data_IF_086883798839
#
_entry.id   IF_086883798839
#
_cell.length_a   1.000
_cell.length_b   1.000
_cell.length_c   1.000
_cell.angle_alpha   90.00
_cell.angle_beta   90.00
_cell.angle_gamma   90.00
#
_symmetry.space_group_name_H-M   'P 1'
#
loop_
_entity.id
_entity.type
_entity.pdbx_description
1 polymer ?
#
# COMPACT_ATOMS: atom_id res chain seq x y z
N UNK A 1 -30.84 7.93 -5.98
CA UNK A 1 -29.21 6.88 -5.73
C UNK A 1 -29.11 5.52 -5.68
N UNK A 2 -27.88 5.13 -6.45
CA UNK A 2 -28.12 3.76 -6.87
C UNK A 2 -27.23 3.10 -5.86
N UNK A 3 -27.67 2.20 -5.63
CA UNK A 3 -27.32 1.71 -4.09
C UNK A 3 -26.12 0.56 -4.40
N UNK A 4 -26.42 0.00 -5.73
CA UNK A 4 -25.30 -0.45 -6.36
C UNK A 4 -23.64 -0.44 -6.96
N UNK A 5 -23.89 1.49 -7.12
CA UNK A 5 -22.93 1.76 -7.67
C UNK A 5 -22.05 2.32 -6.16
N UNK A 6 -22.81 2.66 -5.26
CA UNK A 6 -21.94 2.81 -3.88
C UNK A 6 -21.15 1.75 -3.13
N UNK A 7 -21.93 0.53 -3.44
CA UNK A 7 -21.18 -0.71 -2.69
C UNK A 7 -19.80 -1.16 -3.44
N UNK A 8 -19.87 -0.72 -4.69
CA UNK A 8 -18.80 -0.78 -5.87
C UNK A 8 -17.71 0.15 -5.38
N UNK A 9 -18.21 1.22 -5.58
CA UNK A 9 -17.10 2.44 -5.41
C UNK A 9 -16.51 2.08 -3.85
N UNK A 10 -17.19 1.41 -2.55
CA UNK A 10 -16.78 1.37 -1.60
C UNK A 10 -15.64 0.38 -1.46
N UNK A 11 -16.39 -0.96 -2.32
CA UNK A 11 -15.80 -2.17 -2.57
C UNK A 11 -14.07 -1.49 -3.05
N UNK A 12 -13.91 -0.96 -4.24
CA UNK A 12 -13.05 -0.82 -4.93
C UNK A 12 -11.86 0.27 -4.24
N UNK A 13 -13.10 1.16 -3.28
CA UNK A 13 -11.70 2.12 -2.33
C UNK A 13 -11.15 1.27 -1.13
N UNK A 14 -11.76 0.42 -0.70
CA UNK A 14 -11.35 -0.68 0.46
C UNK A 14 -10.21 -1.22 -0.31
N UNK A 15 -10.11 -1.52 -1.25
CA UNK A 15 -9.42 -2.50 -2.20
C UNK A 15 -7.94 -1.55 -2.20
N UNK A 16 -7.83 -0.32 -3.04
CA UNK A 16 -7.62 0.57 -3.03
C UNK A 16 -6.23 0.53 -1.50
N UNK A 17 -7.20 1.26 -0.55
CA UNK A 17 -6.43 1.21 0.49
C UNK A 17 -5.92 0.44 1.26
N UNK A 18 -6.38 -0.99 1.55
CA UNK A 18 -5.30 -1.91 1.92
C UNK A 18 -3.95 -2.47 0.59
N UNK A 19 -4.03 -2.10 -0.62
CA UNK A 19 -3.00 -2.37 -1.43
C UNK A 19 -1.78 -1.28 -1.27
N UNK A 20 -2.62 0.20 -0.67
CA UNK A 20 -1.58 1.11 -0.63
C UNK A 20 -0.93 0.74 0.84
N UNK A 21 -1.51 0.57 2.21
CA UNK A 21 -0.93 -0.35 3.09
C UNK A 21 0.31 -1.15 2.88
N UNK A 22 -0.05 -1.91 1.86
CA UNK A 22 1.14 -3.30 1.75
C UNK A 22 2.04 -2.80 0.75
N UNK A 23 1.72 -1.37 0.32
CA UNK A 23 2.95 -1.08 -0.54
C UNK A 23 4.07 -0.02 0.24
N UNK A 24 3.15 0.36 1.00
CA UNK A 24 3.89 1.25 2.32
C UNK A 24 4.94 0.46 3.01
N UNK A 25 4.04 -0.58 3.56
CA UNK A 25 5.06 -1.73 4.60
C UNK A 25 5.88 -2.38 3.57
N UNK A 26 6.10 -2.60 2.11
CA UNK A 26 6.82 -3.12 2.07
C UNK A 26 8.24 -2.04 0.98
N UNK A 27 7.87 -0.78 1.38
CA UNK A 27 8.66 0.15 1.42
C UNK A 27 9.57 0.21 2.06
N UNK A 28 8.97 0.18 3.56
CA UNK A 28 9.48 0.28 5.01
C UNK A 28 10.35 -0.36 5.37
N UNK A 29 10.77 -2.12 4.55
CA UNK A 29 10.96 -2.79 5.16
C UNK A 29 12.19 -3.45 4.02
N UNK A 30 12.07 -3.33 2.85
CA UNK A 30 13.18 -3.78 2.01
C UNK A 30 14.41 -2.53 2.13
N UNK A 31 15.59 -3.46 1.62
CA UNK A 31 16.80 -2.62 1.79
C UNK A 31 17.11 -1.91 0.71
N UNK A 32 17.86 -0.97 0.58
CA UNK A 32 17.65 0.66 -0.56
C UNK A 32 18.08 -0.53 -1.79
N UNK A 33 18.58 -1.34 -1.90
CA UNK A 33 18.81 -2.41 -3.28
C UNK A 33 17.71 -2.51 -4.63
N UNK A 34 16.94 -2.41 -3.46
CA UNK A 34 14.92 -3.07 -4.05
C UNK A 34 14.52 -1.83 -4.98
N UNK A 35 14.24 -1.59 -5.85
CA UNK A 35 13.32 -0.68 -6.45
C UNK A 35 11.57 -1.33 -6.58
N UNK A 36 10.73 -0.26 -5.74
CA UNK A 36 9.04 -0.45 -6.11
C UNK A 36 8.52 -0.25 -6.73
N UNK A 37 7.75 -0.62 -7.73
CA UNK A 37 6.98 -0.15 -8.90
C UNK A 37 5.21 -0.21 -8.74
N UNK A 38 4.73 0.50 -8.11
CA UNK A 38 3.26 0.29 -7.44
C UNK A 38 2.47 0.68 -8.70
N UNK A 39 1.90 -0.62 -9.40
CA UNK A 39 0.40 -0.24 -10.07
C UNK A 39 1.34 -0.70 -11.64
N UNK A 40 2.27 -1.03 -11.90
CA UNK A 40 2.88 -1.56 -13.03
C UNK A 40 2.31 -2.63 -14.04
N UNK A 41 2.55 -3.96 -13.35
CA UNK A 41 2.41 -4.90 -14.19
C UNK A 41 1.06 -5.49 -13.39
N UNK A 42 1.48 -5.59 -12.21
CA UNK A 42 0.80 -6.49 -11.10
C UNK A 42 0.78 -4.98 -9.52
N UNK A 43 -0.43 -4.84 -8.91
CA UNK A 43 -0.43 -4.08 -7.58
C UNK A 43 0.99 -3.89 -6.91
N UNK A 44 1.60 -4.62 -6.88
CA UNK A 44 3.63 -4.50 -7.14
C UNK A 44 4.01 -5.02 -7.55
N UNK A 45 5.23 -4.58 -7.99
CA UNK A 45 6.44 -5.05 -9.10
C UNK A 45 7.73 -4.40 -7.81
N UNK A 46 8.67 -5.49 -7.77
CA UNK A 46 9.97 -5.02 -7.05
C UNK A 46 10.96 -5.59 -7.76
N UNK A 47 11.91 -5.19 -7.78
CA UNK A 47 13.09 -5.36 -9.07
C UNK A 47 14.31 -4.58 -8.48
N UNK A 48 15.27 -5.90 -8.39
CA UNK A 48 17.08 -5.46 -7.94
C UNK A 48 17.71 -5.84 -9.36
N UNK A 49 18.55 -4.63 -9.57
CA UNK A 49 19.69 -4.36 -10.43
C UNK A 49 18.78 -4.62 -11.78
N UNK A 50 17.62 -3.90 -11.87
CA UNK A 50 16.49 -4.41 -12.95
C UNK A 50 15.96 -5.20 -13.34
N UNK A 51 16.45 -6.35 -12.94
CA UNK A 51 15.94 -7.76 -13.11
C UNK A 51 14.69 -7.55 -11.79
N UNK A 52 13.34 -8.72 -12.36
CA UNK A 52 11.80 -8.63 -11.49
C UNK A 52 12.44 -9.65 -10.80
N UNK A 53 12.32 -9.32 -9.06
CA UNK A 53 12.17 -10.78 -8.25
C UNK A 53 11.13 -10.62 -7.93
N UNK A 54 10.18 -9.81 -7.78
CA UNK A 54 8.67 -10.21 -6.96
C UNK A 54 7.57 -9.52 -7.89
N UNK A 55 6.23 -10.22 -7.90
CA UNK A 55 5.20 -9.38 -8.61
C UNK A 55 4.04 -10.05 -7.51
N UNK A 56 3.42 -9.44 -7.01
CA UNK A 56 2.28 -8.91 -5.90
C UNK A 56 1.03 -9.08 -6.55
N UNK A 57 0.14 -10.02 -5.85
CA UNK A 57 -1.45 -9.30 -6.35
C UNK A 57 -2.26 -8.73 -4.89
N UNK A 58 -2.30 -8.22 -4.41
CA UNK A 58 -3.22 -7.92 -3.58
C UNK A 58 -4.71 -7.42 -3.41
N UNK A 59 -5.33 -8.56 -2.25
CA UNK A 59 -6.92 -8.49 -2.71
C UNK A 59 -7.55 -8.35 -1.28
N UNK A 60 -8.38 -7.66 -1.37
CA UNK A 60 -8.97 -7.31 -0.28
C UNK A 60 -10.40 -7.35 -0.29
N UNK A 61 -10.92 -8.80 -0.03
CA UNK A 61 -12.13 -9.23 -0.67
C UNK A 61 -13.47 -9.78 0.68
N UNK A 62 -14.67 -9.33 1.07
CA UNK A 62 -15.11 -10.02 2.20
C UNK A 62 -15.66 -11.55 2.48
N UNK A 63 -15.40 -12.03 1.43
CA UNK A 63 -15.48 -13.82 1.63
C UNK A 63 -14.23 -14.35 1.31
N UNK A 64 -13.92 -15.76 1.30
CA UNK A 64 -12.80 -16.07 1.29
C UNK A 64 -12.01 -16.52 -0.24
N UNK A 65 -10.55 -16.34 -0.46
CA UNK A 65 -10.14 -15.86 -1.66
C UNK A 65 -10.13 -17.01 -2.43
N UNK A 66 -10.63 -17.48 -3.22
CA UNK A 66 -10.47 -18.34 -4.19
C UNK A 66 -9.74 -18.24 -5.39
N UNK A 67 -9.67 -19.62 -6.08
CA UNK A 67 -8.67 -19.15 -7.90
C UNK A 67 -9.71 -18.40 -8.44
N UNK A 68 -11.36 -18.32 -8.44
CA UNK A 68 -11.81 -17.39 -9.20
C UNK A 68 -11.89 -16.06 -9.13
N UNK A 69 -11.47 -15.51 -7.77
CA UNK A 69 -11.11 -14.09 -7.72
C UNK A 69 -9.67 -13.64 -8.34
N UNK A 70 -8.55 -14.48 -8.57
CA UNK A 70 -7.57 -14.43 -9.84
C UNK A 70 -8.11 -14.55 -10.75
N UNK A 71 -9.60 -14.86 -11.27
CA UNK A 71 -9.38 -14.52 -13.21
C UNK A 71 -8.84 -15.56 -13.71
N UNK A 72 -8.19 -16.50 -13.57
CA UNK A 72 -7.56 -17.21 -14.53
C UNK A 72 -7.98 -17.99 -15.77
N UNK A 73 -9.18 -17.14 -16.20
CA UNK A 73 -9.94 -17.70 -17.47
C UNK A 73 -9.52 -16.67 -18.42
N UNK A 74 -9.09 -15.28 -17.63
CA UNK A 74 -9.04 -14.17 -18.35
C UNK A 74 -7.83 -13.71 -19.02
N UNK A 75 -7.88 -13.17 -20.58
CA UNK A 75 -6.71 -13.21 -20.97
C UNK A 75 -5.54 -12.77 -20.21
N UNK A 76 -6.08 -11.57 -19.40
CA UNK A 76 -5.50 -10.49 -18.79
C UNK A 76 -5.24 -10.66 -17.45
N UNK A 77 -5.16 -12.06 -16.93
CA UNK A 77 -5.17 -12.44 -15.97
C UNK A 77 -3.45 -12.35 -14.91
N UNK A 78 -4.14 -12.54 -13.62
CA UNK A 78 -2.73 -12.01 -12.95
C UNK A 78 -1.68 -13.49 -13.49
N UNK A 79 -2.21 -14.75 -13.32
CA UNK A 79 -1.32 -15.62 -13.67
C UNK A 79 -0.48 -15.15 -15.15
N UNK A 80 -1.01 -15.42 -16.17
CA UNK A 80 -0.76 -14.73 -17.27
C UNK A 80 -0.04 -13.97 -17.83
N UNK A 81 0.07 -12.54 -16.79
CA UNK A 81 0.95 -11.35 -16.83
C UNK A 81 2.10 -11.74 -15.88
N UNK A 82 2.05 -12.94 -15.25
CA UNK A 82 3.11 -13.31 -14.28
C UNK A 82 4.54 -14.51 -15.58
N UNK A 83 3.31 -14.90 -16.39
CA UNK A 83 4.19 -15.50 -16.66
C UNK A 83 4.74 -15.10 -17.93
N UNK A 84 4.96 -13.73 -18.25
CA UNK A 84 5.50 -12.91 -19.08
C UNK A 84 6.98 -12.38 -18.83
N UNK A 85 6.91 -12.95 -17.28
CA UNK A 85 8.10 -12.14 -16.21
C UNK A 85 8.89 -13.66 -16.43
N UNK A 86 8.75 -15.13 -16.15
CA UNK A 86 8.90 -16.32 -15.95
C UNK A 86 10.73 -16.35 -16.09
N UNK A 87 10.93 -16.66 -15.02
CA UNK A 87 12.46 -17.10 -14.58
C UNK A 87 12.77 -17.90 -13.07
N UNK A 88 13.94 -17.93 -13.47
CA UNK A 88 14.13 -19.14 -11.73
C UNK A 88 14.21 -18.25 -10.73
N UNK A 89 14.33 -17.10 -10.38
CA UNK A 89 14.30 -15.89 -9.06
C UNK A 89 12.80 -15.55 -9.17
N UNK A 90 12.27 -15.09 -9.85
CA UNK A 90 11.00 -14.48 -9.85
C UNK A 90 9.97 -15.61 -8.71
N UNK A 91 9.56 -14.54 -7.56
CA UNK A 91 8.57 -15.16 -6.24
C UNK A 91 7.34 -14.10 -6.56
N UNK A 92 6.03 -14.89 -7.32
CA UNK A 92 5.10 -14.52 -7.12
C UNK A 92 4.08 -14.47 -5.75
N UNK A 93 3.47 -13.48 -5.44
CA UNK A 93 2.73 -13.32 -4.21
C UNK A 93 1.47 -12.86 -4.54
N UNK A 94 0.28 -13.58 -3.96
CA UNK A 94 -1.00 -13.14 -3.54
C UNK A 94 -0.87 -13.04 -2.37
N UNK A 95 -1.37 -11.65 -2.11
CA UNK A 95 -1.49 -10.88 -0.48
C UNK A 95 -3.07 -10.94 -0.42
N UNK A 96 -4.06 -11.71 1.04
CA UNK A 96 -5.22 -11.43 1.16
C UNK A 96 -5.43 -11.00 2.21
N UNK A 97 -6.46 -9.89 2.45
CA UNK A 97 -6.53 -9.42 4.06
C UNK A 97 -7.56 -9.65 4.58
N UNK A 98 -8.69 -10.83 3.46
CA UNK A 98 -9.30 -11.77 3.86
C UNK A 98 -8.87 -13.12 4.14
N UNK A 99 -9.82 -14.21 4.25
CA UNK A 99 -9.66 -15.62 4.50
C UNK A 99 -9.25 -16.22 3.10
N UNK A 100 -8.03 -17.05 3.23
CA UNK A 100 -7.33 -17.83 1.94
C UNK A 100 -8.59 -19.35 1.94
N UNK A 101 -9.19 -19.12 0.87
CA UNK A 101 -10.09 -20.56 0.15
C UNK A 101 -9.28 -21.65 0.50
N UNK A 102 -10.14 -22.76 0.97
CA UNK A 102 -9.52 -24.18 1.01
C UNK A 102 -8.42 -24.26 -0.24
N UNK A 103 -8.93 -24.41 -1.11
CA UNK A 103 -8.45 -24.66 -2.48
C UNK A 103 -7.11 -24.12 -2.38
N UNK A 104 -7.05 -22.84 -2.32
CA UNK A 104 -5.81 -22.19 -2.40
C UNK A 104 -4.67 -22.16 -1.12
N UNK A 105 -5.54 -22.89 0.11
CA UNK A 105 -4.58 -23.17 1.04
C UNK A 105 -3.96 -24.53 0.87
N UNK A 106 -4.76 -25.32 0.08
CA UNK A 106 -3.95 -26.25 0.18
C UNK A 106 -2.82 -26.39 -1.27
N UNK A 107 -2.57 -25.67 -2.31
CA UNK A 107 -2.01 -25.35 -2.91
C UNK A 107 -0.48 -24.37 -2.08
N UNK A 108 -0.76 -23.63 -1.52
CA UNK A 108 0.30 -22.99 -0.83
C UNK A 108 1.13 -24.05 0.75
N UNK A 109 0.17 -24.58 0.50
CA UNK A 109 0.87 -25.94 1.67
C UNK A 109 1.42 -26.99 1.06
N UNK A 110 1.25 -27.12 -0.27
CA UNK A 110 2.17 -28.07 -0.70
C UNK A 110 1.34 -29.59 -1.17
N UNK A 111 0.12 -29.51 -0.72
CA UNK A 111 -0.53 -30.91 -0.27
C UNK A 111 -1.05 -31.18 -2.02
N UNK A 112 -0.83 -32.78 -2.33
CA UNK A 112 -0.83 -33.23 -3.18
C UNK A 112 -2.44 -33.35 -3.58
N UNK A 113 -3.54 -33.42 -3.14
CA UNK A 113 -4.58 -33.56 -3.53
C UNK A 113 -5.39 -31.67 -4.38
N UNK A 114 -4.99 -30.88 -2.84
CA UNK A 114 -4.73 -29.95 -3.57
C UNK A 114 -4.33 -29.32 -5.09
N UNK A 115 -2.96 -29.40 -5.32
CA UNK A 115 -2.29 -29.51 -6.53
C UNK A 115 -3.18 -30.22 -7.61
N UNK A 116 -3.32 -31.32 -7.44
CA UNK A 116 -3.68 -32.04 -8.35
C UNK A 116 -5.36 -31.44 -9.03
N UNK A 117 -6.10 -30.62 -7.53
CA UNK A 117 -7.28 -29.98 -8.22
C UNK A 117 -7.06 -28.77 -8.79
N UNK A 118 -5.74 -28.46 -8.54
CA UNK A 118 -6.17 -26.74 -9.13
C UNK A 118 -5.17 -27.29 -10.39
N UNK A 119 -4.29 -28.41 -10.64
CA UNK A 119 -4.16 -28.57 -11.95
C UNK A 119 -5.29 -28.64 -13.05
N UNK A 120 -6.18 -29.45 -12.19
CA UNK A 120 -7.48 -29.72 -12.97
C UNK A 120 -7.88 -29.21 -13.53
N UNK A 121 -8.00 -27.86 -12.89
CA UNK A 121 -8.60 -26.06 -13.14
C UNK A 121 -8.10 -25.81 -14.10
N UNK A 122 -6.70 -25.48 -13.96
CA UNK A 122 -5.84 -24.23 -14.90
C UNK A 122 -5.59 -25.06 -16.19
N UNK A 123 -5.57 -26.58 -16.43
CA UNK A 123 -5.60 -26.92 -17.53
C UNK A 123 -7.12 -26.62 -18.23
N UNK A 124 -7.86 -26.79 -17.58
CA UNK A 124 -9.09 -26.38 -18.36
C UNK A 124 -9.52 -24.77 -18.28
N UNK A 125 -8.79 -24.23 -18.48
CA UNK A 125 -8.25 -22.66 -18.18
C UNK A 125 -7.05 -22.21 -19.71
N UNK A 126 -6.80 -23.54 -20.50
CA UNK A 126 -5.51 -23.27 -21.46
C UNK A 126 -4.60 -23.05 -20.71
N UNK A 127 -4.19 -23.17 -19.60
CA UNK A 127 -2.35 -23.03 -19.14
C UNK A 127 -1.51 -24.52 -19.46
N UNK A 128 -0.67 -24.81 -19.82
CA UNK A 128 0.03 -25.77 -19.94
C UNK A 128 0.88 -26.59 -18.61
N UNK A 129 0.95 -27.52 -18.91
CA UNK A 129 1.44 -28.35 -17.24
C UNK A 129 2.65 -28.13 -16.72
N UNK A 130 3.65 -27.29 -17.67
CA UNK A 130 4.70 -26.69 -17.47
C UNK A 130 4.43 -25.45 -16.96
N UNK A 131 3.60 -24.32 -17.25
CA UNK A 131 3.52 -23.27 -16.98
C UNK A 131 2.60 -23.00 -15.54
N UNK A 132 1.58 -23.98 -15.09
CA UNK A 132 1.20 -24.75 -13.90
C UNK A 132 2.41 -25.33 -13.05
N UNK A 133 2.89 -26.09 -13.36
CA UNK A 133 3.97 -26.49 -12.64
C UNK A 133 5.06 -25.17 -12.16
N UNK A 134 5.43 -24.41 -13.28
CA UNK A 134 6.26 -23.42 -12.70
C UNK A 134 5.48 -22.23 -11.62
N UNK A 135 4.14 -22.01 -12.12
CA UNK A 135 3.43 -21.13 -11.03
C UNK A 135 3.04 -22.40 -9.74
N UNK A 136 2.90 -23.27 -9.48
CA UNK A 136 3.54 -23.78 -8.32
C UNK A 136 4.11 -23.72 -7.43
N UNK A 137 5.24 -23.61 -7.96
CA UNK A 137 6.78 -23.56 -7.41
C UNK A 137 6.96 -22.34 -7.05
N UNK A 138 6.58 -21.19 -7.61
CA UNK A 138 6.87 -20.00 -7.10
C UNK A 138 5.76 -19.07 -6.61
N UNK A 139 4.64 -19.35 -6.67
CA UNK A 139 3.44 -18.63 -5.77
C UNK A 139 3.58 -19.01 -4.22
N UNK A 140 3.72 -18.12 -3.95
CA UNK A 140 3.24 -17.67 -2.18
C UNK A 140 2.39 -16.98 -2.11
N UNK A 141 1.18 -17.34 -1.29
CA UNK A 141 -0.13 -17.23 -0.80
C UNK A 141 -0.33 -16.59 0.25
N UNK A 142 -0.11 -15.26 1.32
CA UNK A 142 -0.38 -15.06 2.06
C UNK A 142 -1.19 -14.15 2.74
N UNK A 143 -1.75 -14.53 4.18
CA UNK A 143 -3.18 -13.47 4.95
C UNK A 143 -2.15 -12.77 5.60
N UNK A 144 -2.79 -11.40 5.59
CA UNK A 144 -2.44 -10.21 5.66
C UNK A 144 -3.21 -9.35 6.76
N UNK A 145 -3.28 -8.78 7.89
CA UNK A 145 -3.75 -7.73 8.26
C UNK A 145 -3.49 -6.56 8.45
N UNK A 146 -4.29 -5.81 7.96
CA UNK A 146 -4.00 -4.51 7.53
C UNK A 146 -3.61 -3.35 9.03
N UNK A 147 -4.13 -4.02 10.23
CA UNK A 147 -3.70 -2.98 11.79
C UNK A 147 -2.44 -3.58 12.14
N UNK A 148 -2.13 -4.93 12.00
CA UNK A 148 -0.80 -5.38 11.95
C UNK A 148 0.51 -4.68 11.47
N UNK A 149 -0.02 -4.58 9.90
CA UNK A 149 0.89 -3.77 8.87
C UNK A 149 0.97 -2.34 9.69
N UNK A 150 -0.29 -1.45 9.79
CA UNK A 150 -0.02 -0.13 10.23
C UNK A 150 1.25 -0.29 11.27
N UNK A 151 0.80 -1.12 12.69
CA UNK A 151 1.38 -1.35 13.67
C UNK A 151 3.47 -1.38 13.31
N UNK A 152 3.40 -1.99 12.27
CA UNK A 152 4.93 -2.52 11.97
C UNK A 152 5.44 -1.35 10.84
N UNK A 153 4.76 -0.37 10.32
CA UNK A 153 4.99 0.90 9.55
C UNK A 153 5.25 1.86 10.71
N UNK A 154 4.53 1.58 11.87
CA UNK A 154 4.64 2.95 12.53
C UNK A 154 6.11 2.29 13.61
N UNK A 155 6.18 1.07 14.31
CA UNK A 155 7.70 0.79 14.78
C UNK A 155 8.61 0.94 13.89
N UNK A 156 8.56 0.60 12.87
CA UNK A 156 9.85 1.23 11.60
C UNK A 156 10.03 2.92 11.28
N UNK A 157 9.48 3.71 11.32
CA UNK A 157 8.81 5.13 11.16
C UNK A 157 9.51 5.52 12.84
N UNK A 158 9.30 5.08 13.66
CA UNK A 158 9.74 5.49 15.12
C UNK A 158 11.43 5.09 15.44
N UNK A 159 11.86 3.97 14.55
CA UNK A 159 12.97 3.24 14.54
C UNK A 159 13.98 4.10 13.72
N UNK A 160 13.03 4.51 12.52
CA UNK A 160 14.09 4.91 11.86
C UNK A 160 14.47 6.93 12.02
N UNK A 161 13.18 7.33 12.42
CA UNK A 161 13.37 8.83 12.44
C UNK A 161 13.42 9.56 13.73
N UNK A 162 13.20 8.50 14.92
CA UNK A 162 13.10 8.82 16.23
C UNK A 162 12.67 10.63 16.41
N UNK A 163 11.57 10.72 15.81
CA UNK A 163 10.65 11.72 15.93
C UNK A 163 9.35 11.93 17.38
N UNK A 164 9.34 12.87 17.83
CA UNK A 164 8.03 12.59 19.00
C UNK A 164 6.97 13.53 18.26
N UNK A 165 7.29 13.56 16.96
CA UNK A 165 6.19 14.14 15.83
C UNK A 165 5.03 12.96 15.73
N UNK A 166 4.22 12.99 15.67
CA UNK A 166 3.23 12.10 15.22
C UNK A 166 3.23 11.37 14.21
N UNK A 167 3.30 9.94 14.48
CA UNK A 167 3.28 8.80 14.03
C UNK A 167 2.77 9.14 12.56
N UNK A 168 1.27 9.45 12.73
CA UNK A 168 0.22 9.36 11.86
C UNK A 168 0.14 10.34 11.14
N UNK A 169 1.11 11.54 11.09
CA UNK A 169 1.31 12.42 9.85
C UNK A 169 2.45 12.02 8.85
N UNK A 170 3.30 11.58 9.25
CA UNK A 170 4.15 10.72 8.80
C UNK A 170 3.75 9.58 8.16
N UNK A 171 3.01 8.24 8.62
CA UNK A 171 2.10 8.01 7.99
C UNK A 171 0.95 8.31 7.13
N UNK A 172 0.59 9.44 7.07
CA UNK A 172 -0.82 9.63 6.07
C UNK A 172 0.24 10.01 4.80
N UNK A 173 1.46 11.17 5.21
CA UNK A 173 2.12 11.53 3.98
C UNK A 173 2.74 10.03 3.09
N UNK A 174 3.10 8.84 3.95
CA UNK A 174 3.79 7.87 3.26
C UNK A 174 2.40 7.46 2.33
N UNK A 175 1.26 7.25 3.29
CA UNK A 175 -0.03 7.02 2.08
C UNK A 175 0.02 7.74 0.72
N UNK A 176 -0.38 9.29 0.93
CA UNK A 176 -0.50 9.88 0.07
C UNK A 176 0.71 9.67 -1.00
N UNK A 177 1.99 9.44 -0.52
CA UNK A 177 2.94 9.62 -1.55
C UNK A 177 2.90 8.12 -2.40
N UNK A 178 2.52 7.37 -1.60
CA UNK A 178 2.29 5.96 -2.52
C UNK A 178 1.46 5.78 -3.15
N UNK A 179 0.12 6.85 -3.04
CA UNK A 179 -1.06 6.98 -3.76
C UNK A 179 -1.15 7.67 -4.99
N UNK A 180 0.20 8.74 -5.08
CA UNK A 180 0.60 9.33 -5.79
C UNK A 180 1.25 8.82 -6.66
N UNK A 181 2.39 7.79 -6.30
CA UNK A 181 3.27 7.10 -7.05
C UNK A 181 2.29 6.10 -8.69
N UNK A 182 1.65 5.20 -7.55
CA UNK A 182 0.37 4.44 -8.31
C UNK A 182 -0.39 4.95 -9.10
N UNK A 183 -0.76 6.37 -8.87
CA UNK A 183 -1.38 7.10 -10.49
C UNK A 183 -0.57 7.56 -11.20
N UNK A 184 1.04 7.32 -10.65
CA UNK A 184 1.92 7.75 -12.02
C UNK A 184 2.81 6.88 -12.80
N UNK A 185 2.54 5.60 -11.92
CA UNK A 185 3.22 4.34 -12.20
C UNK A 185 4.58 4.60 -12.19
N UNK A 186 5.32 5.40 -11.17
CA UNK A 186 6.71 5.97 -10.60
C UNK A 186 7.12 4.67 -9.87
N UNK A 187 8.52 4.56 -10.01
CA UNK A 187 9.43 3.89 -8.86
C UNK A 187 10.04 4.78 -7.73
N UNK A 188 9.67 4.29 -6.86
CA UNK A 188 10.51 4.56 -5.35
C UNK A 188 11.71 3.18 -4.89
N UNK A 189 11.97 4.01 -3.73
CA UNK A 189 12.75 2.38 -2.94
C UNK A 189 13.17 3.25 -1.55
N UNK A 190 13.89 2.53 -0.78
CA UNK A 190 13.69 3.12 0.92
C UNK A 190 14.28 4.13 1.04
N UNK A 191 15.33 4.30 -0.14
CA UNK A 191 16.36 5.51 0.38
C UNK A 191 15.29 7.30 -0.14
N UNK A 192 14.69 6.81 -1.37
CA UNK A 192 14.08 8.06 -2.18
C UNK A 192 13.24 8.40 -0.83
N UNK A 193 12.30 7.45 -0.56
CA UNK A 193 11.39 8.03 0.94
C UNK A 193 12.39 8.23 1.78
N UNK A 194 13.16 8.16 2.62
CA UNK A 194 14.08 8.49 3.77
C UNK A 194 14.13 9.93 3.49
N UNK A 195 14.93 10.19 2.39
CA UNK A 195 14.75 11.74 1.76
C UNK A 195 14.10 12.56 2.17
N UNK A 196 12.42 12.11 1.88
CA UNK A 196 11.23 12.76 1.65
C UNK A 196 10.58 12.84 3.20
N UNK A 197 10.85 12.15 3.90
CA UNK A 197 10.52 12.32 5.39
C UNK A 197 11.08 13.45 6.00
N UNK A 198 12.72 13.21 5.64
CA UNK A 198 13.72 14.23 6.20
C UNK A 198 12.73 15.77 5.99
N UNK A 199 12.78 15.59 4.67
CA UNK A 199 12.27 16.86 3.86
C UNK A 199 10.81 17.47 4.84
N UNK A 200 9.69 16.17 4.93
CA UNK A 200 8.76 16.27 6.13
C UNK A 200 8.74 17.14 7.43
N UNK A 201 9.72 16.32 7.83
CA UNK A 201 9.93 16.49 9.39
C UNK A 201 10.47 18.17 9.89
N UNK A 202 11.51 18.72 8.34
CA UNK A 202 12.34 19.51 8.68
C UNK A 202 10.95 20.83 8.28
N UNK A 203 10.39 20.43 7.52
CA UNK A 203 9.03 21.32 7.25
C UNK A 203 8.19 21.82 8.46
N UNK A 204 7.57 20.53 8.87
CA UNK A 204 7.59 20.91 10.71
C UNK A 204 8.07 21.18 11.66
N UNK A 205 9.23 21.16 11.37
CA UNK A 205 9.80 21.60 12.71
C UNK A 205 9.43 23.22 12.73
N UNK A 206 10.11 23.54 11.31
CA UNK A 206 10.22 25.22 10.83
C UNK A 206 8.75 26.13 11.43
N UNK A 207 7.38 24.80 10.71
CA UNK A 207 6.16 25.50 11.39
C UNK A 207 5.95 25.67 13.30
N UNK A 208 6.90 24.77 13.41
CA UNK A 208 6.32 24.66 15.20
C UNK A 208 7.48 25.72 15.70
N UNK A 209 8.60 26.05 15.07
CA UNK A 209 9.38 27.02 15.31
C UNK A 209 8.78 27.99 15.42
N UNK A 210 8.23 28.79 13.90
CA UNK A 210 7.23 29.78 13.50
C UNK A 210 5.78 30.03 14.89
N UNK A 211 5.16 29.12 15.40
CA UNK A 211 3.84 28.65 16.33
C UNK A 211 4.73 29.46 17.37
N UNK A 212 5.54 28.37 18.03
CA UNK A 212 6.70 28.80 19.48
C UNK A 212 7.48 30.47 19.65
N UNK A 213 7.32 30.93 18.28
CA UNK A 213 8.09 32.51 18.18
C UNK A 213 7.07 33.98 18.07
N UNK A 214 5.85 33.37 18.22
CA UNK A 214 4.20 34.09 18.15
C UNK A 214 3.78 33.70 18.84
N UNK A 215 4.18 33.04 20.12
CA UNK A 215 3.64 32.94 21.40
C UNK A 215 2.31 32.27 21.42
N UNK A 216 1.91 30.67 20.28
CA UNK A 216 0.56 30.67 19.90
C UNK A 216 0.96 29.15 20.42
N UNK A 217 -0.64 28.63 20.95
CA UNK A 217 -0.49 27.19 20.72
C UNK A 217 -0.23 26.47 19.76
N UNK A 218 0.57 25.32 20.08
CA UNK A 218 1.06 24.69 18.79
C UNK A 218 0.30 23.59 18.49
N UNK A 219 -0.42 23.92 17.12
CA UNK A 219 -1.62 22.84 16.37
C UNK A 219 -1.21 21.56 16.92
N UNK A 220 -1.98 20.71 17.58
CA UNK A 220 -1.85 19.11 18.02
C UNK A 220 -1.70 18.65 15.99
N UNK A 221 -0.49 18.33 15.95
CA UNK A 221 -0.43 17.97 14.41
C UNK A 221 -0.73 16.18 14.94
N UNK A 222 -0.72 15.78 15.88
CA UNK A 222 -1.41 14.34 16.04
C UNK A 222 -2.63 13.94 15.79
N UNK A 223 -3.40 15.24 15.79
CA UNK A 223 -5.22 15.40 15.29
C UNK A 223 -5.38 15.68 14.17
N UNK A 224 -4.31 15.64 12.91
CA UNK A 224 -4.22 15.78 11.78
C UNK A 224 -4.53 14.88 10.98
N UNK A 225 -5.65 14.69 10.24
CA UNK A 225 -5.89 13.20 9.77
C UNK A 225 -6.31 14.05 8.09
N UNK A 226 -5.78 13.51 7.35
CA UNK A 226 -6.32 13.45 5.91
C UNK A 226 -7.47 13.98 5.22
N UNK A 227 -8.35 13.03 5.99
CA UNK A 227 -10.02 13.29 6.29
C UNK A 227 -10.40 14.78 6.64
N UNK A 228 -9.56 15.81 7.20
CA UNK A 228 -9.99 17.13 7.69
C UNK A 228 -9.77 17.86 6.33
N UNK A 229 -10.98 18.63 6.51
CA UNK A 229 -10.90 19.74 5.27
C UNK A 229 -9.63 20.62 5.54
N UNK A 230 -9.45 21.16 4.71
CA UNK A 230 -8.20 22.74 5.23
C UNK A 230 -9.12 23.62 5.19
N UNK A 231 -10.55 24.05 5.56
CA UNK A 231 -11.49 24.68 6.07
C UNK A 231 -11.36 24.27 7.42
N UNK A 232 -11.40 23.23 8.18
CA UNK A 232 -11.73 22.95 9.41
C UNK A 232 -10.60 23.46 9.79
N UNK A 233 -9.18 22.88 9.68
CA UNK A 233 -8.02 23.19 9.99
C UNK A 233 -7.69 25.37 10.11
N UNK A 234 -8.34 25.56 9.43
CA UNK A 234 -8.11 26.83 9.22
C UNK A 234 -9.38 27.65 10.12
N UNK A 235 -9.94 27.59 10.48
CA UNK A 235 -10.91 27.64 11.50
C UNK A 235 -10.56 27.29 12.83
N UNK A 236 -10.00 25.68 13.09
CA UNK A 236 -9.48 25.46 14.50
C UNK A 236 -8.39 26.61 14.78
N UNK A 237 -7.49 26.94 13.84
CA UNK A 237 -6.22 27.61 13.72
C UNK A 237 -7.08 29.44 13.85
N UNK A 238 -8.11 29.39 13.11
CA UNK A 238 -8.47 31.06 13.72
C UNK A 238 -8.80 31.28 15.15
N UNK A 239 -9.59 30.07 15.79
CA UNK A 239 -10.08 29.81 17.46
C UNK A 239 -9.20 30.31 18.40
N UNK A 240 -7.98 29.26 17.65
CA UNK A 240 -6.91 29.08 18.78
C UNK A 240 -5.86 30.28 18.80
N UNK A 241 -6.44 31.30 17.83
CA UNK A 241 -5.08 32.70 18.04
C UNK A 241 -6.26 34.04 17.06
N UNK A 242 -7.01 34.40 18.46
CA UNK A 242 -7.56 35.48 18.70
C UNK A 242 -6.64 36.76 18.54
N UNK A 243 -5.45 36.75 18.71
CA UNK A 243 -4.31 37.88 18.49
C UNK A 243 -3.79 38.07 17.09
N UNK A 244 -4.08 36.96 16.62
CA UNK A 244 -3.52 37.04 15.47
C UNK A 244 -3.36 38.53 14.29
N UNK A 245 -2.10 38.98 14.06
CA UNK A 245 -2.49 40.00 13.01
C UNK A 245 -3.16 39.66 11.28
N UNK A 246 -4.22 40.65 10.86
CA UNK A 246 -4.62 40.23 9.89
C UNK A 246 -4.27 39.91 8.58
N UNK A 247 -2.73 40.17 8.32
CA UNK A 247 -2.46 39.49 7.12
C UNK A 247 -2.05 37.85 7.41
N UNK A 248 -1.84 37.36 8.22
CA UNK A 248 -1.60 36.07 8.93
C UNK A 248 -3.28 35.04 8.89
N UNK A 249 -4.94 35.76 9.67
CA UNK A 249 -5.63 35.53 8.80
C UNK A 249 -6.03 35.09 7.56
N UNK A 250 -5.93 36.55 6.69
CA UNK A 250 -5.80 36.34 5.46
C UNK A 250 -5.30 35.54 4.51
N UNK A 251 -4.31 35.01 4.91
CA UNK A 251 -3.60 33.41 4.39
C UNK A 251 -4.11 32.17 4.84
N UNK A 252 -5.06 32.32 5.47
CA UNK A 252 -5.59 31.10 6.23
C UNK A 252 -6.60 30.94 5.26
N UNK A 253 -7.08 31.57 4.63
CA UNK A 253 -9.00 31.67 3.84
C UNK A 253 -8.29 31.03 2.65
N UNK A 254 -7.39 30.16 2.01
CA UNK A 254 -7.43 29.46 0.68
C UNK A 254 -8.11 28.04 1.14
#
# INVERSE_FOLDING_TARGET
>A
MNLKSDIGARAAWKGFSSQTVYIAYRLMILEDKFDIYPENVEDLMIKKDNKVEELIQVKNISTDLTLSHLKPKDKDSFFRRVLDYKSENLKIKVISFGNIGFELEQVNKRNEEGIKSFKKKMLSYDYTDEEINWIIEHIEIKKENEASLKEKIFEKLNKNFKTSIADNIIFNCLINYISNLSRKVEMTNNKIWNNKVNEIIKDIVSIKGMHEQYGRTILNLSDYRTDKSVEVLSEEYRNGIDAKPDHIRNNLDI
#
